data_IF_807811445352
#
_entry.id   IF_807811445352
#
_cell.length_a   1.000
_cell.length_b   1.000
_cell.length_c   1.000
_cell.angle_alpha   90.00
_cell.angle_beta   90.00
_cell.angle_gamma   90.00
#
_symmetry.space_group_name_H-M   'P 1'
#
loop_
_entity.id
_entity.type
_entity.pdbx_description
1 polymer ?
#
# COMPACT_ATOMS: atom_id res chain seq x y z
N UNK A 1 -2.98 0.05 -31.86
CA UNK A 1 -4.23 0.23 -30.85
C UNK A 1 -3.52 -0.56 -29.82
N UNK A 2 -2.22 -0.19 -28.81
CA UNK A 2 -1.84 -0.81 -27.62
C UNK A 2 -3.09 -1.14 -26.46
N UNK A 3 -3.13 -2.05 -26.23
CA UNK A 3 -4.50 -2.19 -25.47
C UNK A 3 -3.74 -2.00 -24.06
N UNK A 4 -4.28 -1.09 -23.09
CA UNK A 4 -3.28 -1.09 -21.89
C UNK A 4 -4.48 -2.44 -21.08
N UNK A 5 -3.08 -3.12 -20.39
CA UNK A 5 -3.45 -3.72 -19.39
C UNK A 5 -3.35 -3.48 -17.99
N UNK A 6 -4.64 -3.02 -17.59
CA UNK A 6 -4.31 -1.89 -16.27
C UNK A 6 -4.08 -3.02 -15.06
N UNK A 7 -3.64 -2.70 -13.92
CA UNK A 7 -3.54 -3.55 -12.88
C UNK A 7 -2.20 -4.89 -13.04
N UNK A 8 -1.24 -4.27 -13.49
CA UNK A 8 -0.01 -5.55 -14.45
C UNK A 8 0.56 -6.18 -12.70
N UNK A 9 0.22 -5.37 -11.80
CA UNK A 9 0.87 -6.01 -10.59
C UNK A 9 -0.18 -6.53 -9.54
N UNK A 10 0.28 -7.70 -9.37
CA UNK A 10 -0.42 -8.57 -8.03
C UNK A 10 0.70 -9.10 -7.11
N UNK A 11 -0.02 -9.02 -6.01
CA UNK A 11 0.84 -9.29 -4.90
C UNK A 11 -0.19 -9.62 -3.80
N UNK A 12 -0.17 -11.53 -4.35
CA UNK A 12 -1.71 -11.79 -3.80
C UNK A 12 -1.15 -12.47 -2.35
N UNK A 13 0.07 -12.74 -2.56
CA UNK A 13 0.46 -14.02 -1.36
C UNK A 13 1.70 -12.87 -0.59
N UNK A 14 1.13 -11.52 0.23
CA UNK A 14 1.96 -10.72 0.96
C UNK A 14 1.42 -11.34 2.02
N UNK A 15 2.29 -12.13 3.10
CA UNK A 15 1.72 -12.74 4.47
C UNK A 15 2.79 -12.10 5.46
N UNK A 16 2.13 -11.10 6.05
CA UNK A 16 3.31 -10.62 7.27
C UNK A 16 2.73 -11.55 8.38
N UNK A 17 3.91 -12.04 9.15
CA UNK A 17 3.72 -12.89 10.39
C UNK A 17 4.02 -11.53 11.67
N UNK A 18 2.80 -11.45 12.00
CA UNK A 18 2.30 -9.98 12.73
C UNK A 18 3.30 -10.25 14.56
N UNK A 19 4.12 -9.38 14.12
CA UNK A 19 3.88 -8.92 15.60
C UNK A 19 3.10 -7.64 15.68
N UNK A 20 2.32 -7.69 16.47
CA UNK A 20 1.46 -6.62 17.39
C UNK A 20 1.82 -5.26 17.05
N UNK A 21 3.25 -4.69 17.42
CA UNK A 21 4.03 -3.45 17.41
C UNK A 21 4.06 -3.19 16.08
N UNK A 22 4.50 -3.49 14.72
CA UNK A 22 4.86 -3.61 13.77
C UNK A 22 4.24 -2.95 12.66
N UNK A 23 5.48 -2.11 12.00
CA UNK A 23 4.38 -1.53 10.63
C UNK A 23 5.51 -1.68 9.53
N UNK A 24 3.92 -2.68 8.59
CA UNK A 24 4.64 -2.98 7.16
C UNK A 24 5.16 -2.46 6.39
N UNK A 25 6.18 -2.59 5.87
CA UNK A 25 6.29 -1.92 4.23
C UNK A 25 5.92 -2.61 3.32
N UNK A 26 4.67 -1.92 2.81
CA UNK A 26 4.21 -2.17 1.10
C UNK A 26 5.33 -2.10 0.03
N UNK A 27 5.49 -0.60 0.00
CA UNK A 27 6.89 0.03 -0.93
C UNK A 27 7.36 0.87 0.08
N UNK A 28 8.75 1.09 -0.43
CA UNK A 28 9.53 2.04 0.32
C UNK A 28 9.51 3.56 -0.90
N UNK A 29 9.73 4.48 -0.12
CA UNK A 29 9.97 5.96 -1.40
C UNK A 29 10.68 5.48 -2.28
N UNK A 30 11.92 4.69 -2.20
CA UNK A 30 12.78 4.75 -3.21
C UNK A 30 12.33 3.65 -4.45
N UNK A 31 11.06 2.79 -3.61
CA UNK A 31 10.29 2.10 -4.94
C UNK A 31 9.83 2.88 -5.62
N UNK A 32 9.19 3.59 -5.01
CA UNK A 32 7.97 4.73 -5.41
C UNK A 32 8.61 6.20 -6.00
N UNK A 33 9.74 5.68 -7.72
CA UNK A 33 10.45 7.03 -8.04
C UNK A 33 9.69 7.92 -8.53
N UNK A 34 8.44 7.55 -8.79
CA UNK A 34 7.38 8.04 -9.97
C UNK A 34 6.34 7.73 -9.56
N UNK A 35 5.95 7.57 -8.57
CA UNK A 35 4.46 7.71 -8.46
C UNK A 35 3.75 6.01 -8.32
N UNK A 36 3.04 5.66 -7.70
CA UNK A 36 2.48 4.70 -8.09
C UNK A 36 -0.04 4.75 -7.87
N UNK A 37 -0.20 4.03 -8.40
CA UNK A 37 -1.67 3.94 -8.69
C UNK A 37 -2.23 2.88 -8.32
N UNK A 38 -3.06 2.84 -7.12
CA UNK A 38 -3.45 1.87 -6.23
C UNK A 38 -4.83 1.58 -7.05
N UNK A 39 -5.37 0.40 -7.23
CA UNK A 39 -6.86 0.28 -7.68
C UNK A 39 -7.67 -0.69 -6.86
N UNK A 40 -7.17 -0.87 -6.05
CA UNK A 40 -7.61 -2.10 -4.77
C UNK A 40 -6.31 -2.40 -3.89
N UNK A 41 -7.58 -2.37 -2.52
CA UNK A 41 -6.31 -3.21 -1.45
C UNK A 41 -7.41 -3.74 -0.66
N UNK A 42 -7.05 -4.73 -0.07
CA UNK A 42 -7.59 -5.49 0.59
C UNK A 42 -6.66 -5.88 1.79
N UNK A 43 -7.02 -5.75 2.84
CA UNK A 43 -6.80 -6.27 4.56
C UNK A 43 -7.55 -6.63 4.83
N UNK A 44 -6.94 -7.32 6.33
CA UNK A 44 -8.02 -8.17 7.08
C UNK A 44 -8.54 -6.61 8.30
N UNK A 45 -9.56 -6.77 8.82
CA UNK A 45 -10.81 -5.67 9.06
C UNK A 45 -10.31 -4.65 10.09
N UNK A 46 -8.94 -5.23 10.89
CA UNK A 46 -7.98 -3.81 11.41
C UNK A 46 -6.99 -3.38 11.03
N UNK A 47 -6.28 -3.55 9.58
CA UNK A 47 -5.07 -2.95 9.33
C UNK A 47 -5.21 -1.76 8.94
N UNK A 48 -5.03 -0.60 9.01
CA UNK A 48 -4.69 0.98 8.49
C UNK A 48 -3.64 1.01 7.86
N UNK A 49 -3.65 1.60 6.14
CA UNK A 49 -2.79 1.78 5.61
C UNK A 49 -2.57 3.36 5.26
N UNK A 50 -1.40 3.68 5.33
CA UNK A 50 -0.84 4.97 5.32
C UNK A 50 0.61 5.49 4.64
N UNK A 51 0.41 6.68 4.12
CA UNK A 51 1.69 7.18 3.04
C UNK A 51 2.30 8.10 3.70
N UNK A 52 3.93 8.20 3.73
CA UNK A 52 4.86 8.76 3.88
C UNK A 52 5.84 8.69 3.58
N UNK A 53 7.21 10.02 3.79
CA UNK A 53 8.60 9.83 3.69
C UNK A 53 9.24 8.54 4.57
N UNK A 54 8.70 8.40 5.79
CA UNK A 54 9.25 7.43 6.96
C UNK A 54 8.32 6.47 7.60
N UNK A 55 7.99 5.18 7.63
CA UNK A 55 7.34 4.45 8.41
C UNK A 55 6.59 4.97 9.86
N UNK A 56 5.39 4.97 9.78
CA UNK A 56 5.09 5.53 11.19
C UNK A 56 6.38 4.29 12.63
N UNK A 57 6.53 4.70 14.14
CA UNK A 57 6.99 4.20 14.85
C UNK A 57 6.90 2.94 15.50
N UNK A 58 5.54 2.82 15.35
CA UNK A 58 5.02 1.87 15.99
C UNK A 58 3.18 1.82 15.37
N UNK A 59 2.67 0.98 15.46
CA UNK A 59 1.35 1.13 15.27
C UNK A 59 0.04 2.15 15.35
N UNK A 60 0.27 2.61 16.84
CA UNK A 60 -0.70 3.14 17.25
C UNK A 60 -0.34 4.76 16.93
N UNK A 61 -0.04 5.02 16.28
CA UNK A 61 0.63 6.55 15.76
C UNK A 61 0.29 6.55 14.61
N UNK A 62 -0.97 7.17 14.51
CA UNK A 62 -1.84 7.85 13.06
C UNK A 62 -1.64 9.12 12.96
N UNK A 63 0.12 9.57 12.49
CA UNK A 63 0.57 10.36 12.23
C UNK A 63 0.32 10.87 10.34
N UNK A 64 0.48 9.63 9.82
CA UNK A 64 0.60 9.93 8.46
C UNK A 64 -0.82 9.76 7.81
N UNK A 65 -1.04 10.47 6.58
CA UNK A 65 -2.38 10.13 6.02
C UNK A 65 -3.07 9.12 5.26
N UNK A 66 -4.15 8.29 6.14
CA UNK A 66 -4.76 7.05 5.58
C UNK A 66 -4.97 7.58 4.56
N UNK A 67 -4.57 6.21 3.82
CA UNK A 67 -5.51 6.11 2.53
C UNK A 67 -6.24 4.51 2.49
N UNK A 68 -6.55 3.59 3.36
CA UNK A 68 -7.37 2.96 3.62
C UNK A 68 -7.48 2.23 4.61
N UNK A 69 -8.37 1.78 5.23
CA UNK A 69 -8.85 1.11 6.71
C UNK A 69 -9.40 -0.05 6.07
N UNK A 70 -8.91 -1.24 6.55
CA UNK A 70 -9.56 -2.70 6.61
C UNK A 70 -11.33 -2.86 6.06
N UNK A 71 -11.37 -3.83 5.32
CA UNK A 71 -12.76 -4.24 5.21
C UNK A 71 -13.62 -3.07 4.56
N UNK A 72 -13.04 -2.08 3.83
CA UNK A 72 -13.57 -1.17 3.53
C UNK A 72 -14.43 -1.00 1.83
N UNK A 73 -14.24 -0.49 0.61
CA UNK A 73 -14.48 0.36 -0.17
C UNK A 73 -13.58 1.09 -0.91
N UNK A 74 -12.00 0.47 -0.91
CA UNK A 74 -11.00 1.08 -1.53
C UNK A 74 -11.50 1.82 -2.75
N UNK A 75 -11.43 3.45 -2.93
CA UNK A 75 -10.96 4.31 -4.83
C UNK A 75 -10.13 4.23 -4.87
N UNK A 76 -9.95 4.14 -6.29
CA UNK A 76 -8.34 4.24 -6.82
C UNK A 76 -7.76 5.83 -6.65
N UNK A 77 -6.52 5.41 -5.79
CA UNK A 77 -5.82 6.63 -5.63
C UNK A 77 -4.28 6.68 -5.92
N UNK A 78 -3.76 8.02 -6.19
CA UNK A 78 -2.45 8.19 -7.03
C UNK A 78 -1.73 8.24 -5.77
N UNK A 79 -0.53 7.82 -4.98
CA UNK A 79 0.38 7.89 -4.21
C UNK A 79 1.27 8.63 -4.84
N UNK A 80 1.68 10.03 -4.62
CA UNK A 80 2.99 11.00 -4.50
C UNK A 80 4.24 10.32 -5.13
N UNK A 81 5.12 10.51 -6.08
CA UNK A 81 6.75 9.81 -5.58
C UNK A 81 7.23 10.14 -4.62
N UNK A 82 7.97 9.44 -4.55
CA UNK A 82 8.98 9.39 -3.31
C UNK A 82 8.23 9.49 -1.99
N UNK A 83 6.81 8.79 -1.87
CA UNK A 83 6.57 8.25 -0.34
C UNK A 83 6.35 6.97 -0.42
N UNK A 84 6.67 6.58 0.63
CA UNK A 84 6.67 4.98 1.08
C UNK A 84 5.19 4.76 1.23
N UNK A 85 4.76 3.61 1.54
CA UNK A 85 3.23 2.48 1.83
C UNK A 85 3.36 1.84 2.93
N UNK A 86 3.07 1.82 3.75
CA UNK A 86 3.09 1.16 5.25
C UNK A 86 1.45 0.37 5.99
N UNK A 87 1.57 -0.18 6.06
CA UNK A 87 0.46 -1.24 6.68
C UNK A 87 0.77 -1.16 7.97
N UNK A 88 -0.38 -0.84 9.21
CA UNK A 88 -0.11 -0.81 10.64
C UNK A 88 -0.56 -2.53 11.09
N UNK A 89 0.10 -3.15 11.21
CA UNK A 89 -0.22 -4.98 11.37
C UNK A 89 -1.01 -4.67 12.27
N UNK A 90 -2.06 -5.68 12.87
CA UNK A 90 -3.05 -6.26 13.74
C UNK A 90 -1.97 -7.57 14.84
N UNK A 91 -2.81 -8.07 15.70
CA UNK A 91 -1.83 -9.16 16.37
C UNK A 91 -2.17 -9.98 15.62
N UNK A 92 -2.87 -10.64 14.86
CA UNK A 92 -2.85 -11.79 13.81
C UNK A 92 -1.69 -12.08 12.83
N UNK A 93 -1.53 -13.48 13.32
CA UNK A 93 -0.44 -14.25 12.66
C UNK A 93 -0.30 -14.25 11.60
N UNK A 94 -1.57 -14.17 10.75
CA UNK A 94 -1.63 -14.14 9.19
C UNK A 94 -2.46 -13.64 8.74
N UNK A 95 -1.73 -12.12 7.87
CA UNK A 95 -2.31 -11.10 7.89
C UNK A 95 -2.05 -11.01 6.24
N UNK A 96 -3.06 -11.99 5.40
CA UNK A 96 -2.54 -11.22 3.69
C UNK A 96 -3.27 -9.99 3.36
N UNK A 97 -2.68 -9.41 2.65
CA UNK A 97 -2.54 -8.34 1.74
C UNK A 97 -2.61 -8.78 0.43
N UNK A 98 -4.18 -8.32 -0.41
CA UNK A 98 -4.71 -8.12 -1.98
C UNK A 98 -4.61 -7.30 -2.49
N UNK A 99 -3.69 -6.76 -3.28
CA UNK A 99 -3.20 -5.22 -3.58
C UNK A 99 -3.43 -5.28 -5.07
N UNK A 100 -4.02 -4.46 -5.54
CA UNK A 100 -3.32 -4.61 -7.45
C UNK A 100 -3.05 -2.40 -7.75
N UNK A 101 -2.25 -2.72 -7.99
CA UNK A 101 -1.02 -1.45 -8.49
C UNK A 101 -0.54 -1.21 -10.04
N UNK A 102 -0.17 -0.30 -10.07
CA UNK A 102 0.90 0.01 -11.17
C UNK A 102 1.99 1.07 -10.61
N UNK A 103 2.98 1.08 -11.03
CA UNK A 103 4.27 1.96 -10.95
C UNK A 103 3.84 2.99 -12.49
N UNK A 104 4.08 4.54 -12.16
CA UNK A 104 3.87 5.16 -12.82
C UNK A 104 5.62 4.96 -13.77
N UNK A 105 5.11 5.98 -14.71
CA UNK A 105 6.63 6.78 -16.02
C UNK A 105 6.58 7.96 -15.38
N UNK A 106 7.76 8.63 -15.58
CA UNK A 106 8.02 10.12 -15.43
C UNK A 106 6.85 11.06 -15.81
N UNK A 107 6.43 10.61 -17.24
CA UNK A 107 5.14 11.55 -17.56
C UNK A 107 3.60 11.22 -17.03
N UNK A 108 3.55 10.51 -15.88
CA UNK A 108 2.68 10.25 -15.46
C UNK A 108 1.94 9.05 -15.92
N UNK A 109 1.73 8.34 -17.29
CA UNK A 109 1.26 7.46 -17.53
C UNK A 109 2.44 6.05 -16.95
N UNK A 110 0.86 5.19 -16.73
CA UNK A 110 1.06 3.83 -16.47
C UNK A 110 2.38 3.21 -16.89
N UNK A 111 3.17 2.40 -16.37
CA UNK A 111 4.74 1.74 -17.10
C UNK A 111 4.09 0.73 -17.33
#
# INVERSE_FOLDING_TARGET
>A
MTVRVLGKHFKNDLTFSGRASDVATLFTPQQNVNGIIFYDIRTWIQNTVSVGLTPPPDRFKFTLPIIHTGGEVFQPIVIPAGLGVYMQLSDSYNIPVYMRWDYLNADGTVA
#
